data_IF_304017385965
#
_entry.id   IF_304017385965
#
_cell.length_a   1.000
_cell.length_b   1.000
_cell.length_c   1.000
_cell.angle_alpha   90.00
_cell.angle_beta   90.00
_cell.angle_gamma   90.00
#
_symmetry.space_group_name_H-M   'P 1'
#
loop_
_entity.id
_entity.type
_entity.pdbx_description
1 polymer ?
#
# COMPACT_ATOMS: atom_id res chain seq x y z
N UNK A 1 -8.72 7.95 5.04
CA UNK A 1 -7.95 8.74 5.18
C UNK A 1 -6.73 7.78 5.10
N UNK A 2 -4.92 7.67 4.77
CA UNK A 2 -3.97 7.61 5.13
C UNK A 2 -3.22 8.60 5.99
N UNK A 3 -2.81 7.92 6.96
CA UNK A 3 -2.01 8.92 8.58
C UNK A 3 -0.31 8.74 7.56
N UNK A 4 -0.39 8.00 7.10
CA UNK A 4 1.18 7.88 6.44
C UNK A 4 1.57 9.24 5.24
N UNK A 5 0.68 9.38 4.40
CA UNK A 5 0.49 10.47 3.46
C UNK A 5 0.35 11.66 4.08
N UNK A 6 -0.37 11.95 4.84
CA UNK A 6 -0.25 13.10 5.49
C UNK A 6 1.04 13.55 6.72
N UNK A 7 1.30 12.63 7.34
CA UNK A 7 2.21 13.07 7.84
C UNK A 7 4.03 13.06 7.14
N UNK A 8 4.02 12.60 5.91
CA UNK A 8 4.87 13.04 4.85
C UNK A 8 4.69 14.16 4.28
N UNK A 9 3.10 14.64 4.07
CA UNK A 9 2.51 16.28 3.42
C UNK A 9 2.99 17.20 4.35
N UNK A 10 3.11 16.76 5.68
CA UNK A 10 3.27 18.02 6.87
C UNK A 10 4.58 18.38 7.65
N UNK A 11 5.44 17.52 6.74
CA UNK A 11 7.14 17.29 6.75
C UNK A 11 7.59 16.60 8.04
N UNK A 12 6.56 15.92 8.71
CA UNK A 12 6.47 14.89 9.49
C UNK A 12 6.87 13.39 9.34
N UNK A 13 8.05 12.82 10.57
CA UNK A 13 8.55 12.06 10.29
C UNK A 13 7.79 10.74 10.50
N UNK A 14 7.53 9.83 9.52
CA UNK A 14 6.97 8.44 9.55
C UNK A 14 7.88 7.21 9.62
N UNK A 15 7.07 6.75 11.27
CA UNK A 15 8.52 5.41 11.27
C UNK A 15 7.86 3.92 11.11
N UNK A 16 8.36 3.47 10.54
CA UNK A 16 7.50 2.01 10.07
C UNK A 16 8.98 0.95 10.50
N UNK A 17 8.26 -0.43 10.55
CA UNK A 17 8.40 -1.97 10.92
C UNK A 17 8.41 -3.07 9.64
N UNK A 18 9.30 -3.68 9.67
CA UNK A 18 9.30 -5.08 8.61
C UNK A 18 8.06 -5.80 9.27
N UNK A 19 7.58 -6.25 8.21
CA UNK A 19 5.88 -7.57 8.49
C UNK A 19 6.80 -8.54 8.30
N UNK A 20 6.06 -9.47 9.17
CA UNK A 20 6.31 -11.10 8.93
C UNK A 20 4.82 -11.58 8.57
N UNK A 21 4.74 -13.34 7.69
CA UNK A 21 3.63 -13.49 7.95
C UNK A 21 3.53 -14.14 8.90
N UNK A 22 2.79 -13.36 10.17
CA UNK A 22 1.86 -14.11 11.36
C UNK A 22 0.73 -12.94 11.47
N UNK A 23 -0.31 -14.26 10.78
CA UNK A 23 -1.47 -13.33 11.05
C UNK A 23 -2.45 -12.87 12.40
N UNK A 24 -1.31 -13.38 13.66
CA UNK A 24 -1.18 -13.21 15.24
C UNK A 24 -0.66 -12.06 15.59
N UNK A 25 0.42 -11.76 15.11
CA UNK A 25 1.13 -10.81 15.94
C UNK A 25 1.12 -9.95 15.18
N UNK A 26 0.14 -9.71 14.09
CA UNK A 26 0.60 -8.39 12.88
C UNK A 26 -0.40 -7.37 13.12
N UNK A 27 -1.72 -7.92 13.82
CA UNK A 27 -2.65 -6.45 14.11
C UNK A 27 -2.31 -6.25 15.50
N UNK A 28 -1.42 -6.85 16.41
CA UNK A 28 -0.65 -6.20 17.92
C UNK A 28 0.30 -5.56 17.40
N UNK A 29 1.25 -5.27 16.65
CA UNK A 29 2.03 -4.55 15.73
C UNK A 29 1.81 -3.27 15.19
N UNK A 30 0.63 -3.62 14.30
CA UNK A 30 -0.28 -2.29 13.86
C UNK A 30 -0.84 -1.51 14.77
N UNK A 31 -0.76 -2.08 16.09
CA UNK A 31 -1.60 -1.29 17.25
C UNK A 31 -0.62 -0.59 18.28
N UNK A 32 0.52 -0.88 17.22
CA UNK A 32 2.10 -0.56 18.52
C UNK A 32 2.23 0.86 17.83
N UNK A 33 3.64 1.62 18.26
CA UNK A 33 3.82 3.09 17.63
C UNK A 33 4.30 3.44 16.75
N UNK A 34 4.12 2.39 15.45
CA UNK A 34 4.48 2.75 14.09
C UNK A 34 3.20 3.44 13.13
N UNK A 35 3.84 3.96 12.45
CA UNK A 35 2.96 4.54 11.34
C UNK A 35 2.83 3.84 10.12
N UNK A 36 3.70 2.47 10.00
CA UNK A 36 3.41 1.76 8.72
C UNK A 36 3.85 0.21 9.00
N UNK A 37 3.47 -0.75 8.53
CA UNK A 37 4.09 -1.98 8.52
C UNK A 37 4.27 -2.11 7.00
N UNK A 38 5.62 -2.42 6.68
CA UNK A 38 6.38 -2.95 5.16
C UNK A 38 6.22 -4.49 5.04
N UNK A 39 5.74 -5.06 4.53
CA UNK A 39 5.72 -6.35 3.90
C UNK A 39 6.61 -6.01 2.76
N UNK A 40 7.72 -7.17 2.24
CA UNK A 40 8.45 -6.95 1.43
C UNK A 40 8.26 -8.60 0.78
N UNK A 41 8.60 -8.22 -0.71
CA UNK A 41 8.71 -9.23 -1.57
C UNK A 41 9.98 -8.97 -2.90
N UNK A 42 10.39 -8.26 -2.26
CA UNK A 42 12.00 -8.24 -2.85
C UNK A 42 12.89 -9.17 -2.10
N UNK A 43 13.04 -8.58 -0.70
CA UNK A 43 14.25 -9.73 -0.17
C UNK A 43 13.61 -10.97 0.91
N UNK A 44 12.32 -11.13 0.84
CA UNK A 44 11.50 -12.19 1.47
C UNK A 44 11.41 -13.30 0.85
N UNK A 45 10.95 -14.67 1.07
CA UNK A 45 10.30 -15.69 0.60
C UNK A 45 9.05 -15.41 0.25
N UNK A 46 8.10 -14.42 0.29
CA UNK A 46 7.11 -14.55 0.64
C UNK A 46 6.18 -13.38 -0.67
N UNK A 47 4.93 -13.81 -0.54
CA UNK A 47 4.14 -12.97 -2.09
C UNK A 47 3.03 -12.31 -1.32
N UNK A 48 2.69 -11.66 -2.05
CA UNK A 48 1.31 -11.14 -1.64
C UNK A 48 0.12 -11.47 -1.26
N UNK A 49 -0.05 -13.20 -1.74
CA UNK A 49 -1.02 -14.19 -1.33
C UNK A 49 -0.70 -14.51 0.13
N UNK A 50 0.95 -14.80 0.20
CA UNK A 50 0.89 -14.64 1.98
C UNK A 50 0.70 -14.00 2.84
N UNK A 51 0.50 -12.41 2.28
CA UNK A 51 0.70 -11.71 3.16
C UNK A 51 -0.18 -10.93 3.63
N UNK A 52 -1.36 -11.32 2.55
CA UNK A 52 -2.76 -10.98 2.15
C UNK A 52 -3.58 -10.86 3.98
N UNK A 53 -3.29 -12.49 4.66
CA UNK A 53 -4.56 -12.30 5.91
C UNK A 53 -3.67 -11.38 6.84
N UNK A 54 -2.14 -11.04 7.17
CA UNK A 54 -1.80 -10.00 7.91
C UNK A 54 -2.29 -8.63 7.22
N UNK A 55 -2.47 -8.30 6.64
CA UNK A 55 -3.16 -7.11 5.38
C UNK A 55 -4.44 -6.60 5.52
N UNK A 56 -4.81 -7.82 5.80
CA UNK A 56 -6.76 -7.84 6.41
C UNK A 56 -6.86 -7.27 7.52
N UNK A 57 -5.91 -8.84 8.59
CA UNK A 57 -6.19 -7.70 9.99
C UNK A 57 -5.71 -6.76 10.36
N UNK A 58 -5.14 -6.19 9.39
CA UNK A 58 -4.90 -4.21 9.67
C UNK A 58 -5.83 -3.72 9.46
N UNK A 59 -6.76 -4.10 9.29
CA UNK A 59 -7.71 -3.33 9.35
C UNK A 59 -8.37 -2.36 10.30
N UNK A 60 -8.44 -1.23 10.20
CA UNK A 60 -9.30 -0.29 11.22
C UNK A 60 -8.36 0.06 12.28
N UNK A 61 -6.81 -0.88 12.26
CA UNK A 61 -5.23 -0.19 12.78
C UNK A 61 -4.67 1.02 12.89
N UNK A 62 -3.99 1.62 13.46
CA UNK A 62 -3.19 2.61 13.39
C UNK A 62 -2.10 2.73 12.29
N UNK A 63 -1.26 1.55 12.15
CA UNK A 63 -0.41 1.55 11.26
C UNK A 63 -0.83 0.85 9.49
N UNK A 64 -0.44 1.97 8.83
CA UNK A 64 -0.46 1.32 7.13
C UNK A 64 0.18 0.12 6.99
N UNK A 65 -0.77 -1.03 6.16
CA UNK A 65 0.16 -1.69 5.83
C UNK A 65 0.94 -1.44 3.91
N UNK A 66 2.09 -1.29 3.87
CA UNK A 66 2.53 -0.94 2.93
C UNK A 66 3.58 -2.06 2.20
N UNK A 67 3.60 -2.69 1.01
CA UNK A 67 4.16 -3.63 0.23
C UNK A 67 4.83 -3.06 -0.38
N UNK A 68 6.38 -3.82 -0.34
CA UNK A 68 7.61 -3.54 -1.59
C UNK A 68 7.41 -4.64 -2.11
N UNK A 69 6.81 -4.33 -3.74
CA UNK A 69 6.84 -5.31 -4.50
C UNK A 69 8.15 -5.79 -5.16
N UNK A 70 8.47 -7.09 -5.61
CA UNK A 70 9.55 -7.63 -6.16
C UNK A 70 10.44 -7.32 -7.11
N UNK A 71 9.35 -6.58 -8.04
CA UNK A 71 9.88 -5.62 -9.67
C UNK A 71 8.49 -4.42 -9.54
N UNK A 72 9.20 -3.44 -10.88
CA UNK A 72 8.36 -2.60 -11.37
C UNK A 72 7.31 -3.42 -12.47
N UNK A 73 6.30 -4.21 -11.83
CA UNK A 73 5.05 -4.54 -12.62
C UNK A 73 3.32 -4.48 -12.56
N UNK A 74 3.13 -4.25 -13.15
CA UNK A 74 1.98 -4.03 -13.00
C UNK A 74 0.55 -4.53 -12.16
N UNK A 75 0.76 -5.89 -13.07
CA UNK A 75 0.04 -6.46 -11.88
C UNK A 75 0.35 -7.16 -10.24
N UNK A 76 1.61 -7.37 -10.20
CA UNK A 76 2.42 -7.18 -8.77
C UNK A 76 2.26 -6.60 -8.04
N UNK A 77 1.93 -5.20 -8.50
CA UNK A 77 1.06 -3.85 -7.69
C UNK A 77 -0.07 -3.57 -7.78
N UNK A 78 -0.78 -4.17 -8.79
CA UNK A 78 -2.35 -4.46 -8.24
C UNK A 78 -2.18 -5.09 -7.45
N UNK A 79 -1.94 -6.46 -7.62
CA UNK A 79 -2.14 -7.99 -6.69
C UNK A 79 -1.60 -7.32 -4.93
N UNK A 80 -0.74 -6.31 -5.01
CA UNK A 80 -0.51 -5.50 -3.54
C UNK A 80 -1.69 -4.88 -3.26
N UNK A 81 -2.18 -3.51 -4.13
CA UNK A 81 -3.34 -3.16 -3.95
C UNK A 81 -4.66 -4.02 -3.79
N UNK A 82 -5.12 -4.81 -4.14
CA UNK A 82 -5.79 -5.53 -3.86
C UNK A 82 -5.79 -6.22 -2.66
N UNK A 83 -4.72 -6.66 -2.43
CA UNK A 83 -4.58 -7.34 -0.67
C UNK A 83 -5.04 -6.39 0.11
N UNK A 84 -5.19 -4.71 -0.27
CA UNK A 84 -5.67 -3.64 1.12
C UNK A 84 -3.81 -3.00 0.84
N UNK A 85 -3.11 -2.98 0.37
CA UNK A 85 -1.74 -2.21 0.79
C UNK A 85 -2.32 -0.57 0.44
N UNK A 86 -2.06 -0.05 1.69
CA UNK A 86 -2.30 1.87 1.43
C UNK A 86 -0.82 2.34 0.99
N UNK A 87 -0.06 1.64 0.96
CA UNK A 87 1.16 2.15 0.18
C UNK A 87 1.97 0.79 -0.49
N UNK A 88 2.43 1.65 -1.74
CA UNK A 88 3.27 0.91 -2.68
C UNK A 88 4.88 1.35 -2.64
N UNK A 89 5.62 0.21 -2.64
CA UNK A 89 7.04 0.53 -2.43
C UNK A 89 7.46 -0.22 -3.73
N UNK A 90 8.09 0.45 -4.92
CA UNK A 90 9.11 -0.04 -5.90
C UNK A 90 10.40 0.31 -6.06
N UNK A 91 10.92 -1.12 -5.72
CA UNK A 91 12.30 -1.44 -6.15
C UNK A 91 12.73 -0.93 -7.25
N UNK A 92 14.27 -0.65 -7.50
CA UNK A 92 15.05 -0.09 -8.77
C UNK A 92 14.79 0.85 -9.52
N UNK A 93 13.85 1.81 -9.37
CA UNK A 93 13.18 3.03 -10.37
C UNK A 93 14.17 4.19 -10.41
N UNK A 94 15.13 3.85 -11.91
CA UNK A 94 16.28 4.98 -11.88
C UNK A 94 16.27 5.67 -12.99
N UNK A 95 14.75 5.77 -13.86
CA UNK A 95 14.26 6.58 -14.67
C UNK A 95 12.66 7.24 -14.45
N UNK A 96 12.67 8.17 -15.27
CA UNK A 96 11.31 9.27 -15.11
C UNK A 96 10.24 8.22 -15.52
N UNK A 97 10.61 7.46 -16.51
CA UNK A 97 9.68 6.86 -17.24
C UNK A 97 9.01 5.48 -16.50
N UNK A 98 9.93 4.74 -15.66
CA UNK A 98 9.50 3.66 -14.56
C UNK A 98 8.91 4.03 -13.63
N UNK A 99 9.29 5.32 -12.69
CA UNK A 99 8.46 6.64 -12.06
C UNK A 99 6.94 6.63 -12.86
N UNK A 100 6.95 7.14 -13.88
CA UNK A 100 5.52 7.54 -14.46
C UNK A 100 4.94 6.09 -14.85
N UNK A 101 5.32 4.67 -15.15
CA UNK A 101 4.71 3.47 -15.09
C UNK A 101 4.62 3.03 -13.71
N UNK A 102 5.21 3.08 -12.53
CA UNK A 102 4.83 2.96 -11.10
C UNK A 102 3.61 3.66 -10.95
N UNK A 103 3.41 5.26 -10.88
CA UNK A 103 2.55 5.77 -10.60
C UNK A 103 1.11 5.28 -11.30
N UNK A 104 1.16 4.93 -12.63
CA UNK A 104 -0.07 4.81 -13.85
C UNK A 104 -0.52 3.36 -13.10
N UNK A 105 0.46 2.36 -12.74
CA UNK A 105 0.01 1.69 -12.02
C UNK A 105 -0.80 1.21 -11.10
N UNK A 106 -0.38 2.00 -10.22
CA UNK A 106 -1.02 2.82 -8.85
C UNK A 106 -2.04 3.37 -8.90
N UNK A 107 -2.63 3.97 -9.66
CA UNK A 107 -3.95 4.82 -9.89
C UNK A 107 -5.43 4.52 -10.57
N UNK A 108 -6.12 4.16 -10.06
CA UNK A 108 -7.30 4.41 -11.11
C UNK A 108 -7.63 5.70 -12.01
N UNK A 109 -8.41 5.18 -13.28
CA UNK A 109 -8.61 5.87 -14.37
C UNK A 109 -9.35 7.09 -13.77
N UNK A 110 -8.98 8.08 -14.22
CA UNK A 110 -8.15 8.85 -15.40
C UNK A 110 -6.47 8.97 -15.14
N UNK A 111 -6.78 8.73 -13.78
CA UNK A 111 -4.94 8.98 -13.22
C UNK A 111 -4.03 8.09 -13.36
N UNK A 112 -4.22 7.06 -13.88
CA UNK A 112 -3.88 5.78 -14.13
C UNK A 112 -4.31 4.60 -15.17
N UNK A 113 -3.76 3.60 -15.03
CA UNK A 113 -4.23 2.21 -15.29
C UNK A 113 -4.44 1.01 -14.48
N UNK A 114 -5.00 1.35 -13.23
CA UNK A 114 -5.25 0.31 -12.44
C UNK A 114 -6.45 -0.38 -12.60
N UNK A 115 -6.59 -1.61 -12.96
CA UNK A 115 -8.15 -2.06 -13.06
C UNK A 115 -9.08 -2.20 -11.89
N UNK A 116 -9.78 -2.14 -11.72
CA UNK A 116 -10.92 -2.23 -10.72
C UNK A 116 -11.41 -3.36 -10.69
N UNK A 117 -11.19 -4.23 -9.60
CA UNK A 117 -11.68 -5.02 -8.89
C UNK A 117 -13.26 -5.25 -7.61
N UNK A 118 -13.23 -4.14 -7.39
CA UNK A 118 -14.23 -3.71 -6.09
C UNK A 118 -13.61 -3.07 -5.14
N UNK A 119 -14.00 -2.85 -4.35
CA UNK A 119 -13.39 -2.20 -3.09
C UNK A 119 -12.52 -3.42 -2.77
N UNK A 120 -11.47 -2.51 -1.86
CA UNK A 120 -9.66 -3.42 -1.44
C UNK A 120 -9.37 -2.19 -0.14
N UNK A 121 -8.76 -3.03 0.74
CA UNK A 121 -8.06 -2.06 2.10
C UNK A 121 -9.12 -1.35 2.69
N UNK A 122 -8.40 -0.97 3.80
CA UNK A 122 -9.65 0.03 4.51
C UNK A 122 -9.11 1.81 4.41
N UNK A 123 -9.88 2.17 3.96
CA UNK A 123 -9.77 3.75 3.51
C UNK A 123 -10.54 4.86 4.26
N UNK A 124 -11.03 4.29 5.06
CA UNK A 124 -12.11 5.05 5.71
C UNK A 124 -13.36 5.12 4.94
N UNK A 125 -14.48 6.11 6.11
CA UNK A 125 -15.68 5.94 5.52
C UNK A 125 -16.17 6.60 3.86
N UNK A 126 -16.80 6.15 2.83
CA UNK A 126 -16.48 6.97 1.47
C UNK A 126 -18.10 6.92 1.26
N UNK A 127 -18.65 7.92 0.74
CA UNK A 127 -20.10 7.85 0.58
C UNK A 127 -20.72 7.14 -1.04
N UNK A 128 -19.76 6.78 -1.60
CA UNK A 128 -20.08 5.93 -2.80
C UNK A 128 -18.94 4.96 -3.22
N UNK A 129 -18.96 4.57 -4.75
CA UNK A 129 -18.10 3.76 -5.16
C UNK A 129 -16.91 4.70 -5.88
N UNK A 130 -17.08 5.87 -6.41
CA UNK A 130 -16.86 7.09 -6.67
C UNK A 130 -15.59 7.57 -6.21
N UNK A 131 -16.43 8.18 -4.77
CA UNK A 131 -15.52 8.79 -3.79
C UNK A 131 -14.68 7.64 -3.07
N UNK A 132 -14.71 6.01 -2.92
CA UNK A 132 -14.20 5.38 -3.21
C UNK A 132 -12.65 5.14 -3.75
N UNK A 133 -12.83 5.14 -5.32
CA UNK A 133 -11.70 5.66 -5.98
C UNK A 133 -11.14 6.78 -6.04
N UNK A 134 -11.97 8.06 -6.06
CA UNK A 134 -11.28 9.33 -5.98
C UNK A 134 -10.33 9.05 -4.71
N UNK A 135 -10.90 8.65 -3.52
CA UNK A 135 -10.14 8.67 -1.77
C UNK A 135 -8.79 7.32 -2.22
N UNK A 136 -8.50 6.25 -2.77
CA UNK A 136 -7.48 5.47 -3.18
C UNK A 136 -6.72 6.84 -3.97
N UNK A 137 -6.61 7.44 -4.80
CA UNK A 137 -6.47 8.56 -5.85
C UNK A 137 -5.78 9.09 -4.95
N UNK A 138 -6.01 9.56 -4.42
CA UNK A 138 -5.57 10.78 -3.79
C UNK A 138 -4.69 10.46 -2.79
N UNK A 139 -5.03 9.45 -1.85
CA UNK A 139 -4.49 8.61 -0.47
C UNK A 139 -2.97 7.70 -0.22
N UNK A 140 -3.64 7.23 -1.61
CA UNK A 140 -2.31 5.62 -1.65
C UNK A 140 -0.87 6.77 -1.56
N UNK A 141 -0.01 6.01 -0.92
CA UNK A 141 1.00 6.38 -1.10
C UNK A 141 2.18 5.68 -2.13
N UNK A 142 2.74 5.96 -2.72
CA UNK A 142 3.70 5.51 -3.81
C UNK A 142 5.20 6.32 -3.53
N UNK A 143 6.00 4.86 -3.23
CA UNK A 143 7.30 5.52 -3.38
C UNK A 143 8.08 4.65 -3.96
N UNK A 144 8.86 5.33 -4.76
CA UNK A 144 10.08 4.90 -5.42
C UNK A 144 11.20 4.68 -4.95
N UNK A 145 11.84 3.67 -5.14
CA UNK A 145 13.19 3.31 -4.27
C UNK A 145 14.71 2.98 -5.80
#
# INVERSE_FOLDING_TARGET
MNKVKENLKAGKTVVGVAGAPNDVTMPLLADSAYDFILFDEQHSPYQTKQFRPMIEAMSEKNAAPMVRVSINRADLICFALDAGARGIVVPMVNTKEEAQAMVRACKYSPLGDRSNAGMRGEWGPTKDYKDYIDTVNRDLVIAPM
#
